data_IF_237170938524
#
_entry.id   IF_237170938524
#
_cell.length_a   1.000
_cell.length_b   1.000
_cell.length_c   1.000
_cell.angle_alpha   90.00
_cell.angle_beta   90.00
_cell.angle_gamma   90.00
#
_symmetry.space_group_name_H-M   'P 1'
#
loop_
_entity.id
_entity.type
_entity.pdbx_description
1 polymer ?
#
# COMPACT_ATOMS: atom_id res chain seq x y z
N UNK A 1 31.28 -70.40 -32.56
CA UNK A 1 31.66 -70.75 -33.92
C UNK A 1 30.61 -69.79 -34.63
N UNK A 2 31.62 -68.32 -35.65
CA UNK A 2 31.39 -67.72 -36.55
C UNK A 2 29.98 -66.68 -35.95
N UNK A 3 29.95 -65.28 -36.81
CA UNK A 3 30.84 -64.58 -37.33
C UNK A 3 30.34 -63.06 -37.71
N UNK A 4 31.07 -62.34 -37.42
CA UNK A 4 31.02 -60.12 -37.82
C UNK A 4 29.84 -59.91 -38.54
N UNK A 5 29.41 -58.75 -38.94
CA UNK A 5 30.16 -57.30 -37.97
C UNK A 5 28.97 -56.17 -38.57
N UNK A 6 29.08 -54.63 -38.36
CA UNK A 6 28.73 -53.96 -38.63
C UNK A 6 27.67 -53.15 -37.87
N UNK A 7 27.59 -52.35 -37.11
CA UNK A 7 28.24 -50.01 -37.37
C UNK A 7 27.14 -49.99 -37.62
N UNK A 8 26.40 -49.24 -36.54
CA UNK A 8 25.71 -47.47 -36.80
C UNK A 8 25.63 -47.06 -35.30
N UNK A 9 26.64 -45.83 -35.17
CA UNK A 9 26.83 -45.12 -34.61
C UNK A 9 26.04 -44.40 -34.72
N UNK A 10 24.67 -43.90 -34.38
CA UNK A 10 24.24 -42.63 -34.67
C UNK A 10 23.58 -41.86 -33.31
N UNK A 11 24.46 -41.30 -32.71
CA UNK A 11 24.23 -39.52 -32.87
C UNK A 11 22.38 -39.80 -32.48
N UNK A 12 22.18 -38.90 -31.58
CA UNK A 12 22.00 -37.42 -31.06
C UNK A 12 22.10 -37.53 -29.39
N UNK A 13 22.30 -36.65 -28.58
CA UNK A 13 22.25 -35.77 -27.64
C UNK A 13 20.68 -35.69 -27.47
N UNK A 14 19.43 -36.24 -26.76
CA UNK A 14 18.75 -35.83 -25.77
C UNK A 14 19.57 -35.11 -24.78
N UNK A 15 20.30 -34.09 -24.98
CA UNK A 15 20.96 -33.78 -23.89
C UNK A 15 19.92 -32.43 -23.55
N UNK A 16 19.44 -32.33 -22.27
CA UNK A 16 18.42 -31.09 -22.15
C UNK A 16 17.73 -30.02 -22.55
N UNK A 17 16.35 -30.19 -23.38
CA UNK A 17 16.16 -29.08 -23.42
C UNK A 17 15.71 -28.12 -22.23
N UNK A 18 16.61 -26.94 -21.40
CA UNK A 18 15.81 -26.51 -20.51
C UNK A 18 14.94 -26.13 -20.73
N UNK A 19 13.74 -25.87 -20.40
CA UNK A 19 12.62 -25.51 -20.86
C UNK A 19 12.95 -24.08 -20.38
N UNK A 20 13.54 -23.55 -21.79
CA UNK A 20 13.68 -21.92 -21.28
C UNK A 20 12.65 -21.20 -21.07
N UNK A 21 11.89 -21.03 -20.44
CA UNK A 21 11.16 -20.16 -19.78
C UNK A 21 9.75 -19.82 -20.82
N UNK A 22 8.91 -20.49 -19.97
CA UNK A 22 7.69 -18.92 -20.01
C UNK A 22 8.08 -18.17 -18.85
N UNK A 23 8.70 -17.12 -19.64
CA UNK A 23 9.40 -15.99 -19.04
C UNK A 23 8.29 -15.05 -18.96
N UNK A 24 7.75 -14.72 -17.82
CA UNK A 24 6.22 -14.28 -18.05
C UNK A 24 6.87 -12.48 -18.36
N UNK A 25 6.20 -12.52 -19.85
CA UNK A 25 6.38 -10.78 -19.89
C UNK A 25 6.43 -10.11 -18.74
N UNK A 26 7.03 -9.08 -18.27
CA UNK A 26 6.56 -8.27 -17.55
C UNK A 26 5.74 -7.11 -17.75
N UNK A 27 5.90 -6.80 -19.57
CA UNK A 27 4.85 -6.01 -20.18
C UNK A 27 3.69 -6.32 -20.17
N UNK A 28 3.16 -7.99 -20.28
CA UNK A 28 2.02 -8.11 -20.21
C UNK A 28 0.99 -7.77 -19.03
N UNK A 29 -0.03 -6.88 -19.20
CA UNK A 29 -0.92 -7.31 -18.28
C UNK A 29 -2.13 -8.49 -18.10
N UNK A 30 -2.45 -8.94 -17.49
CA UNK A 30 -3.16 -9.87 -16.79
C UNK A 30 -4.04 -10.47 -15.96
N UNK A 31 -4.78 -10.22 -15.41
CA UNK A 31 -6.00 -10.32 -14.19
C UNK A 31 -5.22 -10.35 -12.73
N UNK A 32 -4.52 -11.38 -13.12
CA UNK A 32 -3.74 -12.32 -11.82
C UNK A 32 -2.72 -11.06 -11.58
N UNK A 33 -2.62 -10.30 -12.42
CA UNK A 33 -1.07 -9.43 -12.08
C UNK A 33 -1.63 -7.94 -11.56
N UNK A 34 -3.09 -7.57 -12.00
CA UNK A 34 -3.44 -6.19 -12.01
C UNK A 34 -4.21 -6.66 -10.65
N UNK A 35 -4.37 -7.54 -10.17
CA UNK A 35 -5.33 -7.95 -8.78
C UNK A 35 -4.77 -8.43 -7.93
N UNK A 36 -3.48 -9.59 -8.43
CA UNK A 36 -3.36 -10.47 -7.41
C UNK A 36 -1.58 -9.76 -6.47
N UNK A 37 -1.64 -8.52 -6.94
CA UNK A 37 -0.65 -8.20 -5.98
C UNK A 37 -1.05 -6.83 -6.07
N UNK A 38 -0.12 -5.52 -4.92
CA UNK A 38 -0.56 -4.40 -5.35
C UNK A 38 0.08 -3.27 -6.44
N UNK A 39 0.98 -4.37 -7.29
CA UNK A 39 1.72 -3.20 -8.19
C UNK A 39 1.31 -2.18 -8.79
N UNK A 40 -0.27 -2.36 -9.07
CA UNK A 40 -1.11 -1.22 -9.52
C UNK A 40 -1.77 -0.74 -8.74
N UNK A 41 -1.71 -0.74 -7.89
CA UNK A 41 -2.55 -0.19 -6.61
C UNK A 41 -2.19 1.61 -6.37
N UNK A 42 -3.17 2.33 -6.26
CA UNK A 42 -2.76 3.73 -6.48
C UNK A 42 -1.89 3.88 -4.75
N UNK A 43 -0.94 4.65 -4.74
CA UNK A 43 -0.32 5.32 -3.46
C UNK A 43 -1.61 5.94 -2.80
N UNK A 44 -1.99 5.23 -1.27
CA UNK A 44 -3.25 5.76 -0.94
C UNK A 44 -2.41 7.51 0.01
N UNK A 45 -3.43 8.36 0.05
CA UNK A 45 -3.44 9.44 0.10
C UNK A 45 -4.55 10.34 1.03
N UNK A 46 -4.08 10.58 2.13
CA UNK A 46 -5.30 11.30 3.60
C UNK A 46 -6.04 10.36 4.14
N UNK A 47 -7.35 10.47 4.70
CA UNK A 47 -8.14 11.95 4.24
C UNK A 47 -7.18 13.45 4.71
N UNK A 48 -7.56 14.26 3.86
CA UNK A 48 -7.15 15.56 3.85
C UNK A 48 -8.21 16.73 4.47
N UNK A 49 -7.51 18.20 4.65
CA UNK A 49 -8.12 19.11 4.87
C UNK A 49 -7.00 20.29 4.73
N UNK A 50 -7.86 21.15 4.15
CA UNK A 50 -7.53 22.65 4.12
C UNK A 50 -7.79 23.25 5.26
N UNK A 51 -6.72 23.92 5.90
CA UNK A 51 -6.99 24.89 6.75
C UNK A 51 -7.24 26.53 6.12
N UNK A 52 -8.36 27.09 6.97
CA UNK A 52 -8.90 28.04 6.52
C UNK A 52 -8.73 29.16 5.40
N UNK A 53 -7.03 29.36 5.78
CA UNK A 53 -6.23 30.68 5.43
C UNK A 53 -5.74 29.88 4.37
N UNK A 54 -5.52 28.93 4.10
CA UNK A 54 -5.09 28.29 2.78
C UNK A 54 -3.72 27.81 3.22
N UNK A 55 -2.68 28.64 3.68
CA UNK A 55 -1.44 28.48 4.48
C UNK A 55 -1.10 27.36 4.66
N UNK A 56 -1.61 26.43 4.82
CA UNK A 56 -1.47 24.64 5.30
C UNK A 56 -2.54 23.98 4.65
N UNK A 57 -2.25 22.80 5.29
CA UNK A 57 -3.25 21.16 5.22
C UNK A 57 -2.89 20.33 5.81
N UNK A 58 -3.67 19.87 6.25
CA UNK A 58 -3.56 18.10 7.18
C UNK A 58 -3.92 16.99 6.74
N UNK A 59 -3.23 16.32 6.59
CA UNK A 59 -3.55 14.67 6.02
C UNK A 59 -3.03 13.68 7.14
N UNK A 60 -3.46 12.63 6.79
CA UNK A 60 -3.07 11.26 8.22
C UNK A 60 -2.08 10.40 7.23
N UNK A 61 -1.05 10.39 7.85
CA UNK A 61 0.26 9.45 7.37
C UNK A 61 0.78 8.16 8.30
N UNK A 62 1.16 7.23 8.12
CA UNK A 62 1.62 6.03 8.93
C UNK A 62 2.45 6.36 9.82
N UNK A 63 2.36 5.89 11.13
CA UNK A 63 3.29 6.42 12.37
C UNK A 63 4.58 5.27 12.14
N UNK A 64 5.89 6.06 12.61
CA UNK A 64 7.19 5.19 12.64
C UNK A 64 6.96 3.85 13.80
N UNK A 65 5.74 4.48 14.56
CA UNK A 65 5.67 3.52 16.08
C UNK A 65 4.61 2.36 15.55
N UNK A 66 3.93 2.42 14.67
CA UNK A 66 2.22 1.90 13.86
C UNK A 66 1.31 3.08 14.83
N UNK A 67 0.30 2.51 14.17
CA UNK A 67 -0.97 3.43 13.80
C UNK A 67 -0.63 4.62 13.03
N UNK A 68 -1.55 5.97 12.91
CA UNK A 68 -0.81 6.92 12.51
C UNK A 68 -1.03 8.15 13.11
N UNK A 69 -0.56 9.41 12.36
CA UNK A 69 -0.35 10.87 12.89
C UNK A 69 -1.54 11.77 11.73
N UNK A 70 -1.98 12.93 12.89
CA UNK A 70 -2.37 13.51 12.09
C UNK A 70 -1.39 14.72 12.09
N UNK A 71 -0.75 15.09 10.69
CA UNK A 71 0.22 15.83 9.67
C UNK A 71 -0.37 16.97 9.70
N UNK A 72 0.52 17.87 9.84
CA UNK A 72 0.34 19.22 8.91
C UNK A 72 1.82 19.56 8.22
N UNK A 73 1.00 20.12 6.78
CA UNK A 73 1.98 20.37 5.78
C UNK A 73 2.05 22.03 5.44
N UNK A 74 2.84 22.70 5.86
CA UNK A 74 2.59 24.42 5.47
C UNK A 74 3.19 24.45 3.97
N UNK A 75 2.40 24.81 2.74
CA UNK A 75 2.44 25.00 1.43
C UNK A 75 3.33 26.20 0.93
N UNK A 76 3.67 27.24 1.98
CA UNK A 76 4.92 27.84 1.42
C UNK A 76 6.31 27.15 1.08
N UNK A 77 6.37 26.39 2.66
CA UNK A 77 7.74 25.73 2.95
C UNK A 77 7.89 24.26 3.26
N UNK A 78 6.96 23.83 3.07
CA UNK A 78 6.98 22.22 3.05
C UNK A 78 7.02 21.83 4.34
N UNK A 79 6.96 22.68 5.59
CA UNK A 79 7.49 21.91 6.66
C UNK A 79 6.04 21.26 7.13
N UNK A 80 6.42 19.93 7.68
CA UNK A 80 5.80 18.65 8.10
C UNK A 80 5.77 18.86 9.78
N UNK A 81 4.66 18.92 10.13
CA UNK A 81 4.37 19.11 11.50
C UNK A 81 3.59 17.52 12.74
N UNK A 82 3.83 17.10 13.17
CA UNK A 82 2.66 16.05 13.98
C UNK A 82 1.69 17.16 14.49
N UNK A 83 0.38 17.46 14.29
CA UNK A 83 -0.39 17.66 15.20
C UNK A 83 -1.16 16.96 16.18
N UNK A 84 -1.47 15.49 16.11
CA UNK A 84 -1.67 14.44 17.10
C UNK A 84 -0.86 13.81 16.40
N UNK A 85 0.26 12.88 17.24
CA UNK A 85 0.64 11.70 17.12
C UNK A 85 -0.15 10.57 17.72
N UNK A 86 0.15 9.61 17.27
CA UNK A 86 -0.59 8.03 16.76
C UNK A 86 -0.80 7.96 18.39
N UNK A 87 0.49 7.88 19.52
CA UNK A 87 -0.21 7.13 20.68
C UNK A 87 -0.98 8.60 21.70
N UNK A 88 -1.53 9.77 20.95
CA UNK A 88 -2.51 10.85 21.61
C UNK A 88 -3.86 9.98 21.21
N UNK A 89 -3.94 8.98 20.19
CA UNK A 89 -5.42 8.77 19.32
C UNK A 89 -6.01 7.02 20.36
N UNK A 90 -4.96 6.91 21.29
CA UNK A 90 -5.11 5.64 21.94
C UNK A 90 -6.62 6.04 22.97
N UNK A 91 -7.43 5.52 22.65
CA UNK A 91 -9.01 5.89 23.69
C UNK A 91 -8.38 5.61 24.90
N UNK A 92 -8.87 5.89 26.39
CA UNK A 92 -9.14 5.43 27.55
C UNK A 92 -9.29 4.02 27.75
N UNK A 93 -8.56 3.46 28.50
CA UNK A 93 -8.50 1.80 28.26
C UNK A 93 -8.85 0.88 27.31
N UNK A 94 -7.77 1.36 25.95
CA UNK A 94 -7.54 0.60 24.66
C UNK A 94 -5.54 0.71 24.98
N UNK A 95 -5.41 -0.64 24.49
CA UNK A 95 -4.21 -1.36 23.69
C UNK A 95 -3.44 -0.36 22.78
N UNK A 96 -4.52 -0.39 21.84
CA UNK A 96 -4.10 0.56 20.37
C UNK A 96 -4.77 1.69 20.27
N UNK A 97 -4.02 2.52 19.32
CA UNK A 97 -4.76 3.65 18.64
C UNK A 97 -5.50 3.91 17.62
N UNK A 98 -6.65 4.84 17.58
CA UNK A 98 -7.75 4.71 16.44
C UNK A 98 -7.22 4.78 15.16
N UNK A 99 -7.79 3.53 14.22
CA UNK A 99 -7.21 3.51 12.82
C UNK A 99 -8.40 4.97 12.47
N UNK A 100 -7.80 5.99 11.89
CA UNK A 100 -8.39 7.15 11.19
C UNK A 100 -8.99 6.94 9.76
N UNK A 101 -10.49 6.84 9.74
CA UNK A 101 -10.70 7.26 8.58
C UNK A 101 -10.86 8.45 8.10
N UNK A 102 -11.26 9.52 8.77
CA UNK A 102 -11.52 10.59 8.28
C UNK A 102 -11.61 11.37 9.98
N UNK A 103 -11.79 13.12 9.50
CA UNK A 103 -11.58 13.64 10.61
C UNK A 103 -12.29 15.22 10.53
N UNK A 104 -12.40 15.95 11.47
CA UNK A 104 -12.74 17.52 11.32
C UNK A 104 -12.65 18.21 12.50
N UNK A 105 -11.71 19.93 11.60
CA UNK A 105 -11.25 20.18 12.97
C UNK A 105 -12.69 21.12 13.21
N UNK A 106 -12.41 21.73 14.29
CA UNK A 106 -13.16 22.72 15.08
C UNK A 106 -13.23 24.38 14.03
N UNK A 107 -14.25 25.04 14.29
CA UNK A 107 -13.83 26.40 13.39
C UNK A 107 -12.60 27.06 13.77
N UNK A 108 -12.13 27.22 15.26
CA UNK A 108 -10.40 27.70 15.65
C UNK A 108 -9.28 26.55 15.67
N UNK A 109 -10.02 25.64 14.93
CA UNK A 109 -8.58 24.60 15.16
C UNK A 109 -8.04 24.03 16.43
N UNK A 110 -8.45 23.87 17.26
CA UNK A 110 -8.44 23.89 19.00
C UNK A 110 -8.38 22.12 18.91
N UNK A 111 -9.69 21.61 18.30
CA UNK A 111 -10.37 19.83 18.92
C UNK A 111 -10.22 19.45 16.94
N UNK A 112 -10.00 18.09 16.97
CA UNK A 112 -10.58 17.61 16.05
C UNK A 112 -11.41 16.43 16.52
N UNK A 113 -12.55 16.20 15.71
CA UNK A 113 -13.34 15.40 15.52
C UNK A 113 -13.09 13.67 15.03
N UNK A 114 -12.72 12.82 15.55
CA UNK A 114 -12.31 11.70 14.45
C UNK A 114 -13.52 10.75 14.12
N UNK A 115 -12.97 10.41 13.15
CA UNK A 115 -14.10 9.26 12.55
C UNK A 115 -13.43 8.12 11.99
N UNK A 116 -14.03 6.73 12.87
CA UNK A 116 -13.29 6.00 13.01
C UNK A 116 -14.32 4.37 13.33
N UNK A 117 -13.94 3.68 12.96
CA UNK A 117 -14.30 2.26 13.35
C UNK A 117 -15.48 1.92 12.17
N UNK A 118 -15.50 2.24 11.54
CA UNK A 118 -17.63 2.32 10.63
C UNK A 118 -17.31 0.67 9.98
N UNK A 119 -18.68 0.81 9.58
CA UNK A 119 -19.19 -0.61 8.83
C UNK A 119 -19.48 -0.28 8.31
N UNK A 120 -18.91 -0.87 6.57
CA UNK A 120 -19.90 -0.66 5.39
C UNK A 120 -21.21 -0.78 5.49
N UNK A 121 -22.40 0.28 4.97
CA UNK A 121 -23.85 0.34 4.56
C UNK A 121 -23.38 0.33 3.21
N UNK A 122 -24.37 -0.07 1.98
CA UNK A 122 -23.86 -0.12 0.89
C UNK A 122 -22.82 0.58 -0.27
N UNK A 123 -22.71 1.66 -0.31
CA UNK A 123 -21.24 2.67 -1.04
C UNK A 123 -20.84 3.06 0.24
N UNK A 124 -21.03 3.66 1.02
CA UNK A 124 -20.51 4.54 2.38
C UNK A 124 -20.51 4.17 3.63
N UNK A 125 -19.05 4.00 4.46
CA UNK A 125 -18.59 3.91 5.47
C UNK A 125 -19.05 5.01 6.08
N UNK A 126 -20.87 4.86 7.06
CA UNK A 126 -21.65 6.06 7.59
C UNK A 126 -21.66 5.46 9.00
#
# INVERSE_FOLDING_TARGET
MNRFPALTLLAILGFGIPAAAQQTDPSRLTVKRIYGSPEFSAQPFGPSRWLGDGSAYTTVEPADGGGQDIVRYDVETDRREILAAARQLVPEGADAPLDVEDYAWSPDGKTALIFTNTQPVWRLNT
#
